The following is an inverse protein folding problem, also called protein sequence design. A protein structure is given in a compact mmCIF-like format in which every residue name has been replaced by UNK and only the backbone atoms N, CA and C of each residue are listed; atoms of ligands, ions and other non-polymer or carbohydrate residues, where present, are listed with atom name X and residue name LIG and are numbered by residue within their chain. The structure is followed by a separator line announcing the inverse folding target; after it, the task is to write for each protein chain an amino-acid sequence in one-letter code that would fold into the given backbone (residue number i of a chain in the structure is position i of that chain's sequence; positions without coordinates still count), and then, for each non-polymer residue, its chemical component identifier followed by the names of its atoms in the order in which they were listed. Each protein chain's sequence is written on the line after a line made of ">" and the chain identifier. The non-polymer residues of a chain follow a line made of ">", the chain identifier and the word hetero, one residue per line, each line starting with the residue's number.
data_IF_970960066613
#
_entry.id   IF_970960066613
#
_cell.length_a   1.000
_cell.length_b   1.000
_cell.length_c   1.000
_cell.angle_alpha   90.00
_cell.angle_beta   90.00
_cell.angle_gamma   90.00
#
_symmetry.space_group_name_H-M   'P 1'
#
loop_
_entity.id
_entity.type
_entity.pdbx_description
1 polymer ?
#
# COMPACT_ATOMS: atom_id res chain seq x y z
N UNK A 1 -10.39 10.19 14.55
CA UNK A 1 -10.80 9.10 13.88
C UNK A 1 -9.46 9.29 13.46
N UNK A 2 -8.01 8.26 13.57
CA UNK A 2 -6.72 8.67 13.33
C UNK A 2 -6.55 7.09 12.82
N UNK A 3 -5.41 6.98 11.80
CA UNK A 3 -4.64 5.56 11.94
C UNK A 3 -3.67 5.62 12.62
N UNK A 4 -3.42 6.45 13.59
CA UNK A 4 -1.91 6.45 14.47
C UNK A 4 -2.64 7.12 16.09
N UNK A 5 -2.24 5.73 16.92
CA UNK A 5 -1.93 5.49 18.30
C UNK A 5 -0.63 4.82 18.93
N UNK A 6 0.03 5.77 19.68
CA UNK A 6 1.00 5.67 20.80
C UNK A 6 2.50 5.43 19.63
N UNK A 7 2.06 7.09 18.97
CA UNK A 7 3.48 7.43 17.58
C UNK A 7 3.34 5.35 16.85
N UNK A 8 2.49 4.69 16.50
CA UNK A 8 2.62 3.66 15.56
C UNK A 8 1.30 3.72 15.26
N UNK A 9 0.94 2.60 14.06
CA UNK A 9 -0.54 2.50 13.44
C UNK A 9 -1.07 1.86 13.96
N UNK A 10 -2.43 2.14 14.17
CA UNK A 10 -3.40 1.63 15.22
C UNK A 10 -4.25 0.59 13.94
N UNK A 11 -3.73 -0.68 13.88
CA UNK A 11 -3.99 -1.43 12.89
C UNK A 11 -5.31 -2.24 13.28
N UNK A 12 -5.99 -2.09 13.89
CA UNK A 12 -7.54 -2.24 14.21
C UNK A 12 -8.14 -0.97 13.96
N UNK A 13 -7.70 0.17 13.68
CA UNK A 13 -8.40 1.34 13.11
C UNK A 13 -8.10 0.86 11.41
N UNK A 14 -6.92 0.63 11.04
CA UNK A 14 -7.16 0.85 9.63
C UNK A 14 -7.55 -0.57 9.05
N UNK A 15 -7.57 -2.11 9.65
CA UNK A 15 -8.42 -2.56 9.15
C UNK A 15 -10.14 -2.37 8.84
N UNK A 16 -10.51 -1.64 10.11
CA UNK A 16 -11.23 -0.91 10.09
C UNK A 16 -11.80 -0.51 8.72
N UNK A 17 -10.98 0.40 8.60
CA UNK A 17 -10.97 1.41 7.30
C UNK A 17 -11.05 0.45 5.49
N UNK A 18 -10.05 -0.73 5.76
CA UNK A 18 -9.93 -1.15 4.75
C UNK A 18 -11.47 -2.07 4.68
N UNK A 19 -12.03 -2.79 5.73
CA UNK A 19 -13.08 -3.64 5.77
C UNK A 19 -14.37 -2.45 5.06
N UNK A 20 -14.31 -1.15 5.24
CA UNK A 20 -15.38 0.06 4.83
C UNK A 20 -15.25 0.30 3.25
N UNK A 21 -13.64 0.15 3.04
CA UNK A 21 -13.41 0.44 1.81
C UNK A 21 -13.99 -0.68 0.97
N UNK A 22 -13.66 -1.78 1.12
CA UNK A 22 -14.55 -3.10 0.88
C UNK A 22 -15.90 -3.15 0.47
N UNK A 23 -16.65 -2.30 1.02
CA UNK A 23 -18.03 -2.53 0.88
C UNK A 23 -18.22 -1.01 0.13
N UNK A 24 -17.71 -0.15 0.17
CA UNK A 24 -17.80 1.11 -1.13
C UNK A 24 -17.33 0.39 -2.42
N UNK A 25 -16.37 0.15 -2.26
CA UNK A 25 -15.64 -0.44 -3.85
C UNK A 25 -15.08 -2.04 -4.27
N UNK A 26 -16.60 -2.54 -4.22
CA UNK A 26 -16.21 -3.90 -3.67
C UNK A 26 -15.49 -4.68 -5.63
N UNK A 27 -15.08 -3.48 -6.58
CA UNK A 27 -14.45 -4.24 -7.68
C UNK A 27 -12.52 -4.05 -7.41
N UNK A 28 -12.61 -3.36 -6.29
CA UNK A 28 -11.43 -3.50 -5.97
C UNK A 28 -11.01 -4.03 -4.94
N UNK A 29 -11.17 -4.94 -4.10
CA UNK A 29 -11.00 -5.74 -3.65
C UNK A 29 -9.95 -7.20 -3.39
N UNK A 30 -9.46 -6.71 -4.51
CA UNK A 30 -8.35 -7.59 -4.69
C UNK A 30 -6.76 -6.60 -4.44
N UNK A 31 -7.13 -5.06 -4.38
CA UNK A 31 -6.19 -4.02 -3.88
C UNK A 31 -6.23 -4.17 -2.54
N UNK A 32 -7.18 -4.17 -2.03
CA UNK A 32 -7.68 -4.10 -0.50
C UNK A 32 -7.25 -5.14 0.23
N UNK A 33 -7.28 -6.45 -0.35
CA UNK A 33 -6.91 -7.49 0.08
C UNK A 33 -5.04 -7.41 0.23
N UNK A 34 -4.88 -7.39 -1.13
CA UNK A 34 -3.17 -6.99 -1.28
C UNK A 34 -2.83 -5.87 -0.05
N UNK A 35 -3.46 -4.57 0.05
CA UNK A 35 -2.62 -3.51 1.42
C UNK A 35 -2.73 -4.29 2.41
N UNK A 36 -3.96 -5.29 3.06
CA UNK A 36 -3.86 -6.04 4.71
C UNK A 36 -2.43 -6.65 4.48
N UNK A 37 -2.59 -7.42 3.59
CA UNK A 37 -1.45 -8.69 3.52
C UNK A 37 -0.05 -7.97 3.18
N UNK A 38 0.25 -6.95 2.84
CA UNK A 38 1.89 -6.38 2.57
C UNK A 38 1.99 -4.80 3.26
N UNK A 39 0.65 -4.57 4.30
CA UNK A 39 0.84 -3.07 4.82
C UNK A 39 0.84 -3.38 6.41
N UNK A 40 0.36 -4.28 6.79
CA UNK A 40 -0.04 -5.09 8.48
C UNK A 40 0.85 -5.48 8.86
N UNK A 41 0.89 -5.94 9.86
CA UNK A 41 1.30 -6.84 10.68
C UNK A 41 3.24 -6.23 11.19
N UNK A 42 2.93 -4.84 10.94
CA UNK A 42 4.66 -4.22 10.70
C UNK A 42 5.08 -3.86 9.51
N UNK A 43 4.72 -4.90 8.64
CA UNK A 43 5.36 -5.07 7.34
C UNK A 43 5.48 -3.48 6.73
N UNK A 44 5.03 -2.39 7.21
CA UNK A 44 4.96 -0.87 6.40
C UNK A 44 6.37 -0.75 7.03
N UNK A 45 7.09 -1.22 7.95
CA UNK A 45 8.02 -0.55 8.51
C UNK A 45 9.10 -0.91 7.17
N UNK A 46 9.10 -2.06 6.56
CA UNK A 46 10.21 -2.11 5.50
C UNK A 46 10.20 -1.00 4.40
N UNK A 47 9.20 -0.14 4.53
CA UNK A 47 9.03 0.75 3.08
C UNK A 47 9.45 2.52 4.05
N UNK A 48 10.40 2.62 4.48
CA UNK A 48 11.10 3.47 5.31
C UNK A 48 11.50 4.57 4.54
N UNK A 49 10.95 5.56 4.53
CA UNK A 49 11.83 7.04 3.53
C UNK A 49 11.87 7.90 4.51
N UNK A 50 13.52 7.94 4.38
CA UNK A 50 14.30 9.02 5.12
C UNK A 50 14.72 8.24 6.72
N UNK A 51 15.83 9.05 7.37
CA UNK A 51 15.76 8.53 8.41
C UNK A 51 15.37 8.66 10.10
N UNK A 52 14.29 9.54 9.58
CA UNK A 52 13.03 9.91 10.45
C UNK A 52 12.01 8.54 10.32
N UNK A 53 11.92 7.67 11.43
CA UNK A 53 10.93 6.66 11.79
C UNK A 53 10.03 7.56 11.92
N UNK A 54 8.65 7.67 10.82
CA UNK A 54 7.33 8.27 10.54
C UNK A 54 6.11 7.24 10.38
N UNK A 55 6.17 6.48 11.18
CA UNK A 55 5.23 5.31 11.20
C UNK A 55 4.09 5.52 10.04
N UNK A 56 3.01 6.20 10.11
CA UNK A 56 2.32 7.03 9.10
C UNK A 56 2.75 7.50 7.86
N UNK A 57 3.88 8.02 7.81
CA UNK A 57 4.78 7.76 5.88
C UNK A 57 4.92 6.83 5.50
N UNK A 58 5.32 5.64 6.41
CA UNK A 58 5.74 4.14 6.34
C UNK A 58 4.52 3.81 5.58
N UNK A 59 3.29 3.53 6.01
CA UNK A 59 1.85 2.96 6.25
C UNK A 59 1.46 3.43 4.62
N UNK A 60 1.49 5.06 4.62
CA UNK A 60 1.48 5.49 3.49
C UNK A 60 1.51 4.98 2.20
N UNK A 61 2.80 5.04 1.95
CA UNK A 61 3.85 4.67 0.87
C UNK A 61 3.47 3.38 0.63
N UNK A 62 3.39 2.44 1.70
CA UNK A 62 3.27 1.22 1.27
C UNK A 62 1.76 0.80 0.49
N UNK A 63 1.22 1.62 1.37
CA UNK A 63 -0.43 1.51 0.97
C UNK A 63 -1.10 2.39 -0.60
N UNK A 64 0.32 3.46 -1.17
CA UNK A 64 0.00 3.43 -2.25
C UNK A 64 0.76 2.91 -3.07
N UNK A 65 1.83 2.37 -2.86
CA UNK A 65 2.47 1.21 -3.75
C UNK A 65 1.67 -0.08 -4.21
N UNK A 66 1.32 -0.36 -2.90
CA UNK A 66 0.62 -1.65 -3.00
C UNK A 66 -0.58 -1.74 -3.81
N UNK A 67 -1.32 -0.54 -4.06
CA UNK A 67 -2.36 0.19 -4.91
C UNK A 67 -1.85 0.03 -6.41
N UNK A 68 -0.71 0.99 -6.51
CA UNK A 68 -0.34 0.96 -8.04
C UNK A 68 -0.34 0.06 -8.61
N UNK A 69 0.87 -1.00 -7.81
CA UNK A 69 1.07 -2.67 -8.28
C UNK A 69 -0.57 -3.11 -8.77
N UNK A 70 -1.80 -3.17 -7.85
CA UNK A 70 -2.81 -3.99 -8.02
C UNK A 70 -4.20 -3.86 -8.44
N UNK A 71 -3.80 -2.11 -8.29
CA UNK A 71 -5.11 -1.55 -8.97
C UNK A 71 -4.73 -1.38 -10.82
N UNK A 72 -6.31 -1.92 -11.55
CA UNK A 72 -6.10 -2.32 -13.00
C UNK A 72 -6.25 -1.04 -13.14
N UNK A 73 -7.20 -0.07 -12.94
CA UNK A 73 -7.82 1.18 -13.82
C UNK A 73 -7.26 2.03 -13.85
N UNK A 74 -6.09 2.54 -12.95
CA UNK A 74 -4.78 3.94 -12.99
C UNK A 74 -4.04 3.52 -14.57
N UNK A 75 -3.80 2.85 -15.10
CA UNK A 75 -2.78 2.55 -16.17
C UNK A 75 -3.47 2.94 -17.36
N UNK A 76 -4.41 4.36 -17.65
CA UNK A 76 -4.92 3.99 -18.81
C UNK A 76 -4.55 5.13 -19.65
N UNK A 77 -3.04 5.96 -19.24
CA UNK A 77 -2.01 7.04 -19.82
C UNK A 77 -1.29 6.22 -20.15
N UNK A 78 -0.52 6.80 -21.25
CA UNK A 78 0.88 5.80 -21.53
C UNK A 78 1.93 6.40 -20.94
N UNK A 79 2.09 7.12 -19.98
CA UNK A 79 2.61 7.58 -18.85
C UNK A 79 2.55 6.41 -17.77
N UNK A 80 1.13 6.51 -17.35
CA UNK A 80 1.01 5.59 -16.49
C UNK A 80 1.28 4.27 -16.95
N UNK A 81 1.01 3.66 -18.23
CA UNK A 81 1.54 2.55 -18.29
C UNK A 81 3.02 1.76 -18.47
N UNK A 82 3.55 2.88 -18.69
CA UNK A 82 5.41 3.29 -18.15
C UNK A 82 5.90 2.94 -16.85
N UNK A 83 5.19 3.81 -16.24
CA UNK A 83 6.03 3.70 -14.91
C UNK A 83 4.97 2.35 -13.88
N UNK A 84 3.86 1.81 -14.30
CA UNK A 84 3.36 0.31 -14.05
C UNK A 84 4.39 -0.79 -14.59
N UNK A 85 5.52 -0.46 -16.01
CA UNK A 85 6.17 -1.82 -16.41
C UNK A 85 7.55 -1.60 -15.73
N UNK A 86 7.77 -0.01 -15.60
CA UNK A 86 9.17 0.03 -14.79
C UNK A 86 9.40 -0.62 -13.76
N UNK A 87 8.07 -0.43 -12.54
CA UNK A 87 7.63 -0.78 -11.07
C UNK A 87 7.72 -2.19 -11.03
N UNK A 88 7.02 -3.26 -12.46
CA UNK A 88 7.05 -4.77 -12.13
C UNK A 88 8.73 -5.11 -12.29
N UNK A 89 9.66 -4.23 -13.09
CA UNK A 89 10.99 -4.46 -13.91
C UNK A 89 11.69 -4.53 -11.68
N UNK A 90 11.36 -3.07 -11.18
CA UNK A 90 12.00 -3.05 -9.52
C UNK A 90 11.79 -4.54 -8.68
N UNK A 91 10.32 -5.34 -8.64
CA UNK A 91 10.17 -5.73 -7.63
C UNK A 91 10.42 -6.96 -8.34
N UNK A 92 10.53 -7.47 -9.50
CA UNK A 92 11.08 -8.70 -10.03
C UNK A 92 12.60 -8.64 -9.72
N UNK A 93 13.41 -7.20 -9.63
CA UNK A 93 15.22 -7.74 -9.11
C UNK A 93 15.08 -7.80 -7.77
N UNK A 94 14.06 -7.40 -6.91
CA UNK A 94 13.66 -6.96 -4.95
C UNK A 94 13.64 -8.55 -4.79
N UNK A 95 12.70 -9.48 -5.70
CA UNK A 95 12.70 -10.81 -5.47
C UNK A 95 13.95 -11.70 -5.98
N UNK A 96 14.74 -10.96 -6.59
CA UNK A 96 15.97 -12.09 -7.15
C UNK A 96 17.11 -11.55 -6.21
N UNK A 97 17.09 -10.98 -5.39
CA UNK A 97 18.01 -10.60 -4.35
C UNK A 97 17.88 -10.86 -2.78
#
# INVERSE_FOLDING_TARGET
>A
MGLIKNDKIDEDAGLKLLSNMDKQFPGEKDVVSSIRSSCFDGKYEDYEFDDEHCPAMNFYICAYITTLQNCKSWKTTVVCQKMAADMKKCIAQLEDS
#
